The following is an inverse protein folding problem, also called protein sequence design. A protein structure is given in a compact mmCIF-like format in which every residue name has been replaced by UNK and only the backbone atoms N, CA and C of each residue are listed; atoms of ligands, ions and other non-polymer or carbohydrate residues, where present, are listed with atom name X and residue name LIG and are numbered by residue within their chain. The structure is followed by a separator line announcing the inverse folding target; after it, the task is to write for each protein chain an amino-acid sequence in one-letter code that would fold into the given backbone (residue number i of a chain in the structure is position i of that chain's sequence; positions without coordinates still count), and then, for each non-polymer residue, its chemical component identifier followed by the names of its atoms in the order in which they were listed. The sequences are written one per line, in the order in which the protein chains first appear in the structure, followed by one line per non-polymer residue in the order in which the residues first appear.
data_IF_806837068853
#
_entry.id   IF_806837068853
#
_cell.length_a   1.000
_cell.length_b   1.000
_cell.length_c   1.000
_cell.angle_alpha   90.00
_cell.angle_beta   90.00
_cell.angle_gamma   90.00
#
_symmetry.space_group_name_H-M   'P 1'
#
loop_
_entity.id
_entity.type
_entity.pdbx_description
1 polymer ?
#
# COMPACT_ATOMS: atom_id res chain seq x y z
N UNK A 1 24.22 47.42 -60.23
CA UNK A 1 23.70 46.05 -59.33
C UNK A 1 23.79 45.89 -58.47
N UNK A 2 22.99 45.97 -57.13
CA UNK A 2 23.04 46.12 -55.85
C UNK A 2 22.32 44.53 -55.27
N UNK A 3 23.04 44.07 -54.21
CA UNK A 3 22.23 43.12 -53.63
C UNK A 3 23.27 43.21 -52.23
N UNK A 4 22.03 43.18 -51.53
CA UNK A 4 22.61 43.22 -49.82
C UNK A 4 22.29 41.62 -49.84
N UNK A 5 22.76 41.33 -48.77
CA UNK A 5 22.76 39.63 -47.82
C UNK A 5 21.92 40.85 -46.62
N UNK A 6 20.92 40.52 -46.04
CA UNK A 6 20.16 40.57 -45.05
C UNK A 6 20.25 39.92 -44.36
N UNK A 7 21.27 39.40 -42.71
CA UNK A 7 21.35 38.73 -41.99
C UNK A 7 20.28 38.65 -41.17
N UNK A 8 19.40 37.40 -41.54
CA UNK A 8 18.25 37.01 -40.84
C UNK A 8 18.99 36.40 -39.10
N UNK A 9 18.78 37.01 -37.94
CA UNK A 9 19.06 36.92 -36.83
C UNK A 9 17.96 36.14 -36.25
N UNK A 10 17.82 35.15 -36.13
CA UNK A 10 17.65 33.93 -35.48
C UNK A 10 16.80 34.17 -33.98
N UNK A 11 16.40 34.99 -33.01
CA UNK A 11 16.08 34.89 -31.99
C UNK A 11 16.04 33.60 -30.98
N UNK A 12 16.91 32.92 -30.48
CA UNK A 12 16.71 31.72 -30.17
C UNK A 12 15.53 32.02 -28.38
N UNK A 13 14.53 31.48 -28.61
CA UNK A 13 13.59 31.77 -27.61
C UNK A 13 13.47 30.46 -26.59
N UNK A 14 14.60 30.33 -25.68
CA UNK A 14 14.81 29.86 -24.66
C UNK A 14 13.58 29.77 -23.94
N UNK A 15 12.53 28.31 -24.26
CA UNK A 15 11.34 28.48 -23.64
C UNK A 15 11.94 27.37 -22.17
N UNK A 16 11.61 28.37 -20.92
CA UNK A 16 11.76 28.33 -19.46
C UNK A 16 10.48 27.46 -19.65
N UNK A 17 10.83 25.69 -19.71
CA UNK A 17 9.62 25.41 -19.08
C UNK A 17 9.34 24.98 -17.56
N UNK A 18 8.67 25.99 -16.48
CA UNK A 18 8.43 25.87 -15.42
C UNK A 18 7.60 24.73 -15.42
N UNK A 19 8.76 23.89 -14.87
CA UNK A 19 7.59 22.09 -14.50
C UNK A 19 6.97 22.57 -13.59
N UNK A 20 5.87 22.27 -13.03
CA UNK A 20 5.38 22.27 -11.36
C UNK A 20 5.89 20.93 -11.19
N UNK A 21 6.70 21.04 -10.01
CA UNK A 21 7.16 19.97 -9.39
C UNK A 21 5.74 19.48 -8.72
N UNK A 22 4.92 18.37 -9.39
CA UNK A 22 4.04 17.65 -8.26
C UNK A 22 4.60 17.35 -6.91
N UNK A 23 3.63 17.93 -5.94
CA UNK A 23 3.88 17.68 -4.95
C UNK A 23 4.24 15.90 -4.54
N UNK A 24 4.80 15.47 -4.19
CA UNK A 24 5.25 14.24 -4.06
C UNK A 24 4.23 13.41 -2.65
N UNK A 25 2.80 12.78 -3.22
CA UNK A 25 2.10 12.31 -2.03
C UNK A 25 2.87 10.89 -1.33
N UNK A 26 3.18 11.49 0.31
CA UNK A 26 3.93 10.50 0.75
C UNK A 26 1.74 9.64 1.66
N UNK A 27 2.53 8.39 1.91
CA UNK A 27 1.52 7.22 2.03
C UNK A 27 2.19 7.52 3.89
N UNK A 28 1.03 8.01 4.74
CA UNK A 28 1.02 7.85 6.19
C UNK A 28 0.14 7.35 6.78
N UNK A 29 0.42 6.76 8.12
CA UNK A 29 -0.29 6.30 9.27
C UNK A 29 -1.96 6.80 9.07
N UNK A 30 -2.50 5.94 8.80
CA UNK A 30 -4.12 6.02 8.96
C UNK A 30 -4.75 6.60 7.40
N UNK A 31 -3.64 6.78 6.68
CA UNK A 31 -4.39 7.25 5.27
C UNK A 31 -4.76 5.96 4.67
N UNK A 32 -6.14 6.10 4.14
CA UNK A 32 -6.55 4.62 2.81
C UNK A 32 -6.08 4.78 1.95
N UNK A 33 -5.80 3.56 1.43
CA UNK A 33 -5.12 3.41 -0.02
C UNK A 33 -6.05 1.92 -0.52
N UNK A 34 -5.80 1.98 -1.73
CA UNK A 34 -6.04 1.00 -2.93
C UNK A 34 -4.94 0.66 -3.30
N UNK A 35 -4.71 -0.53 -2.86
CA UNK A 35 -3.17 -1.45 -3.13
C UNK A 35 -3.85 -2.28 -4.58
N UNK A 36 -3.24 -1.68 -5.73
CA UNK A 36 -3.02 -2.42 -7.25
C UNK A 36 -2.12 -3.09 -7.73
N UNK A 37 -2.19 -4.44 -7.60
CA UNK A 37 -1.02 -5.57 -8.28
C UNK A 37 -0.60 -5.03 -9.41
N UNK A 38 1.05 -5.26 -9.35
CA UNK A 38 1.70 -4.26 -10.70
C UNK A 38 1.41 -5.17 -12.40
N UNK A 39 1.66 -6.89 -11.85
CA UNK A 39 1.07 -6.79 -13.21
C UNK A 39 -0.02 -7.27 -13.78
N UNK A 40 -0.96 -7.14 -12.85
CA UNK A 40 -2.52 -7.68 -13.18
C UNK A 40 -3.81 -6.39 -13.21
N UNK A 41 -2.91 -5.69 -12.46
CA UNK A 41 -3.63 -4.30 -12.12
C UNK A 41 -4.97 -4.60 -11.45
N UNK A 42 -4.92 -6.03 -10.91
CA UNK A 42 -6.16 -6.31 -9.82
C UNK A 42 -5.96 -5.57 -8.16
N UNK A 43 -7.09 -5.07 -7.39
CA UNK A 43 -6.81 -4.26 -6.04
C UNK A 43 -6.82 -5.29 -5.45
N UNK A 44 -6.41 -5.01 -4.11
CA UNK A 44 -6.32 -6.27 -2.97
C UNK A 44 -7.67 -5.55 -2.23
N UNK A 45 -8.77 -6.86 -2.60
CA UNK A 45 -10.00 -6.59 -1.82
C UNK A 45 -10.66 -7.40 -1.14
N UNK A 46 -11.16 -7.20 -0.49
CA UNK A 46 -11.80 -7.98 0.75
C UNK A 46 -13.66 -7.96 0.51
N UNK A 47 -14.41 -8.99 1.12
CA UNK A 47 -15.56 -8.66 1.13
C UNK A 47 -16.34 -9.69 2.10
N UNK A 48 -17.11 -9.74 2.52
CA UNK A 48 -18.17 -10.83 3.74
C UNK A 48 -18.37 -12.80 2.97
N UNK A 49 -17.15 -12.65 2.58
CA UNK A 49 -17.19 -14.50 1.89
C UNK A 49 -16.21 -14.53 2.70
N UNK A 50 -16.48 -16.06 3.61
CA UNK A 50 -15.22 -16.67 3.60
C UNK A 50 -14.64 -17.38 2.70
N UNK A 51 -13.37 -18.05 3.13
CA UNK A 51 -12.76 -19.18 2.38
C UNK A 51 -13.71 -20.69 3.00
N UNK A 52 -13.97 -21.61 1.94
CA UNK A 52 -14.77 -22.72 2.22
C UNK A 52 -13.38 -24.14 2.44
N UNK A 53 -12.27 -23.67 2.40
CA UNK A 53 -11.05 -24.39 2.54
C UNK A 53 -10.15 -23.56 3.40
N UNK A 54 -8.78 -24.54 4.32
CA UNK A 54 -7.49 -23.19 5.28
C UNK A 54 -8.20 -23.02 6.08
N UNK A 55 -8.04 -21.65 6.66
CA UNK A 55 -8.76 -21.28 7.99
C UNK A 55 -10.08 -20.95 8.19
N UNK A 56 -10.71 -21.10 7.03
CA UNK A 56 -12.21 -20.24 7.10
C UNK A 56 -12.77 -19.30 7.01
N UNK A 57 -11.74 -18.33 7.16
CA UNK A 57 -11.80 -17.00 7.15
C UNK A 57 -12.18 -15.97 6.27
N UNK A 58 -12.27 -14.92 6.75
CA UNK A 58 -12.75 -13.70 5.99
C UNK A 58 -12.05 -14.04 4.22
N UNK A 59 -12.32 -13.85 3.27
CA UNK A 59 -11.10 -14.33 1.92
C UNK A 59 -10.71 -12.66 1.17
N UNK A 60 -9.66 -12.45 1.25
CA UNK A 60 -9.09 -11.38 0.69
C UNK A 60 -8.45 -12.10 -0.98
N UNK A 61 -9.16 -11.37 -2.16
CA UNK A 61 -8.77 -11.17 -3.09
C UNK A 61 -8.44 -10.35 -3.98
N UNK A 62 -7.62 -10.52 -5.15
CA UNK A 62 -7.70 -9.36 -6.36
C UNK A 62 -9.23 -9.27 -6.77
N UNK A 63 -10.04 -8.12 -7.33
CA UNK A 63 -10.71 -7.39 -7.72
C UNK A 63 -10.33 -6.30 -8.46
N UNK A 64 -10.89 -6.07 -9.78
CA UNK A 64 -10.79 -4.86 -10.89
C UNK A 64 -11.53 -4.27 -11.58
N UNK A 65 -12.89 -4.59 -11.11
CA UNK A 65 -14.04 -3.81 -11.91
C UNK A 65 -14.67 -2.54 -10.76
N UNK A 66 -14.40 -1.56 -11.94
CA UNK A 66 -15.51 0.08 -11.62
C UNK A 66 -14.46 0.16 -10.23
N UNK A 67 -15.37 1.21 -9.47
CA UNK A 67 -14.52 1.95 -8.34
C UNK A 67 -15.03 1.17 -7.16
N UNK A 68 -14.77 0.80 -6.58
CA UNK A 68 -15.47 -0.62 -5.28
C UNK A 68 -14.64 0.11 -3.87
N UNK A 69 -15.82 0.26 -3.20
CA UNK A 69 -15.18 0.21 -1.59
C UNK A 69 -14.65 -0.29 -0.62
N UNK A 70 -14.76 -1.89 -1.43
CA UNK A 70 -14.42 -3.17 -0.56
C UNK A 70 -12.50 -3.02 -1.01
N UNK A 71 -11.88 -2.05 -1.87
CA UNK A 71 -10.65 -2.06 -2.06
C UNK A 71 -9.99 -0.82 -1.41
N UNK A 72 -10.44 -0.30 -0.34
CA UNK A 72 -9.72 0.69 0.70
C UNK A 72 -9.53 -0.61 1.96
N UNK A 73 -8.40 0.34 2.26
CA UNK A 73 -7.44 -0.46 3.30
C UNK A 73 -6.67 0.56 4.50
N UNK A 74 -7.29 1.18 5.31
CA UNK A 74 -6.35 1.58 6.67
C UNK A 74 -4.91 1.29 6.70
N UNK A 75 -4.14 2.13 6.40
CA UNK A 75 -2.78 1.90 7.09
C UNK A 75 -2.63 2.23 8.90
N UNK A 76 -2.22 1.18 9.29
CA UNK A 76 -2.19 1.46 10.85
C UNK A 76 -0.51 0.93 11.24
N UNK A 77 -0.05 1.09 12.58
CA UNK A 77 1.01 0.51 13.21
C UNK A 77 0.98 -0.81 12.99
N UNK A 78 2.01 -1.20 12.94
CA UNK A 78 2.17 -2.89 13.86
C UNK A 78 1.77 -3.17 14.96
N UNK A 79 1.27 -4.47 15.62
CA UNK A 79 0.60 -5.04 16.35
C UNK A 79 1.04 -4.25 17.56
N UNK A 80 0.16 -3.80 18.67
CA UNK A 80 0.74 -3.23 20.47
C UNK A 80 1.85 -1.65 20.18
N UNK A 81 1.50 -1.22 18.87
CA UNK A 81 2.10 0.04 18.73
C UNK A 81 1.39 0.98 18.31
N UNK A 82 1.57 2.52 18.68
CA UNK A 82 1.19 3.50 18.26
C UNK A 82 1.31 4.01 17.25
N UNK A 83 0.54 4.46 16.13
CA UNK A 83 1.23 5.00 14.85
C UNK A 83 0.31 5.96 14.70
N UNK A 84 1.05 7.27 14.92
CA UNK A 84 0.34 8.68 14.95
C UNK A 84 -0.37 8.91 13.47
N UNK A 85 -1.52 9.53 13.29
CA UNK A 85 -2.05 10.02 11.73
C UNK A 85 -0.98 10.89 11.22
N UNK A 86 -0.97 10.32 9.89
CA UNK A 86 0.18 11.20 9.67
C UNK A 86 1.82 11.08 9.49
N UNK A 87 2.11 10.79 10.62
CA UNK A 87 3.32 9.98 10.40
C UNK A 87 4.11 9.08 9.39
N UNK A 88 4.96 9.51 8.07
CA UNK A 88 4.94 9.02 7.34
C UNK A 88 5.66 7.37 7.63
N UNK A 89 5.42 6.72 6.06
CA UNK A 89 5.75 5.31 6.19
C UNK A 89 6.73 4.99 5.19
N UNK A 90 7.58 4.78 6.03
CA UNK A 90 9.26 4.23 5.38
C UNK A 90 9.66 2.84 4.97
N UNK A 91 10.16 2.90 4.25
CA UNK A 91 10.80 0.96 4.03
C UNK A 91 11.31 0.52 5.22
N UNK A 92 11.21 -0.68 5.65
CA UNK A 92 11.41 -1.54 6.98
C UNK A 92 10.41 -1.16 8.12
N UNK A 93 9.79 -0.11 7.59
CA UNK A 93 7.85 0.10 8.77
C UNK A 93 7.52 -1.19 8.70
N UNK A 94 7.30 -1.66 10.06
CA UNK A 94 6.19 -2.80 10.06
C UNK A 94 4.67 -2.08 10.21
N UNK A 95 3.82 -2.50 9.42
CA UNK A 95 2.28 -1.99 9.47
C UNK A 95 1.40 -2.83 9.49
N UNK A 96 0.00 -2.97 9.68
CA UNK A 96 -1.33 -3.12 9.13
C UNK A 96 -2.01 -2.79 8.52
N UNK A 97 -2.77 -3.61 7.48
CA UNK A 97 -3.65 -2.66 6.86
C UNK A 97 -5.22 -3.46 7.12
N UNK A 98 -6.16 -2.35 7.94
CA UNK A 98 -7.13 -2.29 8.03
C UNK A 98 -8.55 -2.55 6.66
N UNK A 99 -9.00 -3.56 6.52
CA UNK A 99 -10.15 -3.48 5.31
C UNK A 99 -11.29 -2.49 5.68
N UNK A 100 -11.37 -1.54 5.18
CA UNK A 100 -12.56 -0.02 5.68
C UNK A 100 -14.07 -0.73 5.66
N UNK A 101 -14.50 -1.86 4.76
CA UNK A 101 -15.85 -2.14 5.35
C UNK A 101 -16.31 -2.90 6.03
N UNK A 102 -14.96 -3.94 6.28
CA UNK A 102 -15.38 -5.21 7.38
C UNK A 102 -14.69 -5.02 8.66
N UNK A 103 -13.59 -4.03 8.60
CA UNK A 103 -12.92 -3.57 10.10
C UNK A 103 -11.69 -4.89 10.24
N UNK A 104 -11.74 -5.58 9.36
CA UNK A 104 -11.02 -6.93 9.33
C UNK A 104 -9.42 -6.42 8.94
N UNK A 105 -8.21 -7.14 10.12
CA UNK A 105 -6.68 -7.00 9.39
C UNK A 105 -6.46 -7.66 7.91
N UNK A 106 -5.92 -7.34 6.98
CA UNK A 106 -4.91 -8.31 6.32
C UNK A 106 -4.32 -9.13 7.11
N UNK A 107 -4.34 -10.35 6.90
CA UNK A 107 -3.76 -11.39 7.71
C UNK A 107 -3.32 -12.50 7.11
N UNK A 108 -2.14 -13.29 7.85
CA UNK A 108 -1.78 -14.16 7.01
C UNK A 108 -0.98 -15.39 8.06
N UNK A 109 -1.16 -16.67 7.78
CA UNK A 109 -0.80 -17.82 8.68
C UNK A 109 -0.10 -19.35 8.38
N UNK A 110 0.12 -19.94 8.88
CA UNK A 110 0.44 -21.63 8.75
C UNK A 110 -0.64 -21.81 7.70
N UNK A 111 -1.77 -21.91 7.15
CA UNK A 111 -2.84 -22.48 6.30
C UNK A 111 -2.22 -22.29 5.24
N UNK A 112 -2.44 -23.76 3.85
CA UNK A 112 -2.73 -23.10 2.63
C UNK A 112 -3.69 -22.61 1.92
N UNK A 113 -3.25 -21.80 1.04
CA UNK A 113 -4.54 -21.15 0.12
C UNK A 113 -4.83 -21.52 -0.81
N UNK A 114 -6.54 -21.28 -1.06
CA UNK A 114 -7.18 -22.10 -1.97
C UNK A 114 -6.89 -22.74 -3.15
N UNK A 115 -6.24 -22.20 -3.84
CA UNK A 115 -6.02 -22.22 -5.05
C UNK A 115 -4.64 -22.97 -5.26
N UNK A 116 -3.44 -21.92 -5.02
CA UNK A 116 -1.76 -22.24 -5.57
C UNK A 116 -1.54 -23.29 -4.41
N UNK A 117 -2.44 -23.67 -3.34
CA UNK A 117 -1.48 -23.84 -2.03
C UNK A 117 -0.12 -23.42 -1.44
N UNK A 118 0.17 -22.19 -1.66
CA UNK A 118 1.35 -21.40 -1.25
C UNK A 118 0.80 -20.68 0.37
N UNK A 119 1.15 -19.97 1.17
CA UNK A 119 0.26 -19.53 2.63
C UNK A 119 -0.82 -18.51 2.26
N UNK A 120 -1.65 -18.77 2.80
CA UNK A 120 -3.16 -18.14 2.77
C UNK A 120 -3.15 -17.06 3.11
N UNK A 121 -3.73 -15.82 2.81
CA UNK A 121 -3.81 -14.51 2.88
C UNK A 121 -5.21 -14.21 3.11
N UNK A 122 -5.83 -13.86 4.49
CA UNK A 122 -7.00 -13.26 4.86
C UNK A 122 -7.23 -11.96 5.01
N UNK A 123 -8.88 -11.82 5.80
CA UNK A 123 -9.08 -11.14 6.64
C UNK A 123 -9.39 -11.28 8.00
N UNK A 124 -9.21 -11.03 9.04
CA UNK A 124 -9.38 -11.36 10.34
C UNK A 124 -9.45 -10.50 11.10
N UNK A 125 -10.03 -10.75 12.60
CA UNK A 125 -10.15 -9.68 13.44
C UNK A 125 -9.75 -10.10 14.87
N UNK A 126 -8.35 -11.14 14.58
CA UNK A 126 -7.78 -11.22 15.85
C UNK A 126 -8.57 -12.92 16.89
N UNK A 127 -9.65 -12.85 16.89
CA UNK A 127 -10.11 -13.55 17.05
C UNK A 127 -10.82 -13.62 18.78
N UNK A 128 -10.27 -12.59 19.18
CA UNK A 128 -9.93 -12.37 20.41
C UNK A 128 -10.57 -10.83 20.67
N UNK A 129 -10.60 -10.27 21.91
CA UNK A 129 -11.10 -9.10 22.64
C UNK A 129 -9.96 -7.49 21.72
N UNK A 130 -8.75 -8.23 22.14
CA UNK A 130 -8.10 -7.47 21.23
C UNK A 130 -7.72 -6.87 19.72
N UNK A 131 -8.59 -7.60 19.03
CA UNK A 131 -9.15 -7.81 17.71
C UNK A 131 -8.21 -7.71 17.06
N UNK A 132 -6.98 -8.38 16.76
CA UNK A 132 -5.36 -7.83 16.19
C UNK A 132 -4.41 -8.98 16.99
N UNK A 133 -3.92 -9.39 16.42
CA UNK A 133 -2.52 -10.41 16.37
C UNK A 133 -1.14 -10.01 15.66
N UNK A 134 -0.23 -10.74 15.99
CA UNK A 134 1.00 -10.72 14.88
C UNK A 134 0.95 -11.01 13.31
N UNK A 135 0.01 -12.09 13.30
CA UNK A 135 -0.06 -12.26 11.71
C UNK A 135 -0.60 -11.21 11.25
N UNK A 136 -0.87 -10.33 11.40
CA UNK A 136 -1.33 -8.86 10.89
C UNK A 136 -0.02 -8.07 10.37
N UNK A 137 0.81 -8.52 10.84
CA UNK A 137 1.82 -7.59 10.57
C UNK A 137 2.68 -7.52 8.95
N UNK A 138 2.90 -6.66 8.66
CA UNK A 138 3.46 -6.44 7.04
C UNK A 138 4.87 -5.56 7.19
N UNK A 139 5.99 -6.04 7.09
CA UNK A 139 6.95 -4.83 6.71
C UNK A 139 6.50 -4.13 5.24
N UNK A 140 6.70 -3.12 5.27
CA UNK A 140 6.99 -2.71 3.94
C UNK A 140 8.29 -2.14 3.36
N UNK A 141 8.44 -3.07 2.10
CA UNK A 141 9.95 -2.72 1.59
C UNK A 141 9.70 -2.31 -0.21
N UNK A 142 10.39 -1.34 0.04
CA UNK A 142 10.91 -0.40 -1.24
C UNK A 142 12.09 -0.79 -1.91
N UNK A 143 12.17 -1.00 -2.75
CA UNK A 143 13.99 -1.24 -3.71
C UNK A 143 14.48 -0.43 -3.34
N UNK A 144 14.19 0.79 -3.55
CA UNK A 144 14.34 2.00 -3.75
C UNK A 144 15.01 3.25 -1.71
N UNK A 145 14.37 2.56 -1.10
CA UNK A 145 14.31 3.27 0.05
C UNK A 145 13.25 3.89 0.24
N UNK A 146 13.86 4.56 1.80
CA UNK A 146 12.62 6.20 1.52
C UNK A 146 11.48 5.81 2.29
N UNK A 147 10.43 7.13 2.50
CA UNK A 147 9.50 7.42 2.35
C UNK A 147 9.04 6.52 1.22
N UNK A 148 7.47 6.00 1.52
CA UNK A 148 6.85 5.19 0.60
C UNK A 148 5.71 6.05 -0.12
N UNK A 149 5.90 6.18 -1.55
CA UNK A 149 5.29 7.34 -1.65
C UNK A 149 3.62 6.56 -2.68
N UNK A 150 2.44 7.62 -2.96
CA UNK A 150 1.99 7.06 -3.86
C UNK A 150 2.10 6.71 -5.05
N UNK A 151 1.64 5.96 -6.15
CA UNK A 151 2.50 5.36 -7.29
C UNK A 151 4.20 4.66 -7.25
N UNK A 152 4.34 4.71 -6.07
CA UNK A 152 5.50 4.10 -5.55
C UNK A 152 5.31 2.38 -5.82
N UNK A 153 5.80 1.56 -6.29
CA UNK A 153 6.37 0.24 -6.35
C UNK A 153 6.62 -0.39 -5.04
N UNK A 154 5.88 -1.04 -3.99
CA UNK A 154 5.97 -1.33 -2.85
C UNK A 154 6.10 -2.97 -2.45
N UNK A 155 6.23 -3.64 -1.93
CA UNK A 155 6.26 -4.46 -1.30
C UNK A 155 5.35 -5.16 0.17
N UNK A 156 4.70 -6.23 0.28
CA UNK A 156 4.79 -6.32 1.79
C UNK A 156 5.13 -8.20 2.00
N UNK A 157 6.21 -7.39 3.24
CA UNK A 157 6.72 -8.85 3.81
C UNK A 157 5.95 -9.45 5.12
N UNK A 158 5.22 -10.38 5.08
CA UNK A 158 4.36 -10.89 6.33
C UNK A 158 5.34 -11.04 7.33
N UNK A 159 5.12 -10.51 8.35
CA UNK A 159 6.44 -10.52 9.70
C UNK A 159 6.69 -12.01 10.38
N UNK A 160 5.54 -13.01 10.97
CA UNK A 160 5.76 -14.05 11.31
C UNK A 160 6.39 -14.97 10.35
N UNK A 161 5.60 -15.11 8.98
CA UNK A 161 6.17 -16.41 7.98
C UNK A 161 7.03 -15.66 7.67
N UNK A 162 7.89 -14.53 7.09
CA UNK A 162 8.59 -14.41 5.92
C UNK A 162 8.31 -14.43 4.61
N UNK A 163 6.95 -14.31 4.29
CA UNK A 163 5.86 -14.71 2.89
C UNK A 163 5.90 -12.84 2.54
N UNK A 164 5.92 -12.95 0.99
CA UNK A 164 5.66 -11.88 0.27
C UNK A 164 4.44 -12.11 -0.39
N UNK A 165 3.52 -10.28 0.22
CA UNK A 165 2.05 -10.66 -0.21
C UNK A 165 1.87 -10.28 -2.22
N UNK A 166 1.21 -11.46 -2.26
CA UNK A 166 1.51 -11.68 -3.68
C UNK A 166 -0.03 -12.03 -4.92
N UNK A 167 0.06 -11.59 -5.78
CA UNK A 167 -0.99 -12.40 -6.68
C UNK A 167 -0.77 -12.79 -8.16
N UNK A 168 -1.88 -13.69 -8.61
CA UNK A 168 -1.22 -14.01 -9.79
C UNK A 168 -2.56 -14.18 -10.83
N UNK A 169 -2.38 -14.76 -11.80
CA UNK A 169 -3.69 -15.21 -13.10
C UNK A 169 -4.02 -16.20 -12.43
N UNK A 170 -4.27 -16.82 -11.26
CA UNK A 170 -5.54 -17.61 -11.02
C UNK A 170 -6.48 -17.35 -10.18
N UNK A 171 -8.00 -17.73 -10.44
CA UNK A 171 -9.08 -17.02 -10.00
C UNK A 171 -10.38 -17.89 -9.38
N UNK A 172 -11.12 -17.47 -8.85
CA UNK A 172 -12.36 -18.08 -8.25
C UNK A 172 -13.44 -18.07 -9.04
N UNK A 173 -13.97 -19.29 -8.75
CA UNK A 173 -15.71 -19.79 -9.41
C UNK A 173 -15.78 -19.09 -8.51
N UNK A 174 -17.33 -19.63 -8.82
CA UNK A 174 -18.77 -18.99 -7.88
C UNK A 174 -18.31 -18.95 -6.23
N UNK A 175 -18.70 -18.16 -5.49
CA UNK A 175 -19.32 -17.53 -5.58
C UNK A 175 -19.07 -15.62 -6.05
N UNK A 176 -17.36 -15.67 -5.82
CA UNK A 176 -16.71 -14.84 -6.27
C UNK A 176 -15.95 -15.01 -7.29
N UNK A 177 -16.79 -15.16 -8.57
CA UNK A 177 -16.08 -15.83 -9.86
C UNK A 177 -15.35 -14.62 -10.66
N UNK A 178 -14.50 -15.19 -11.18
CA UNK A 178 -13.07 -14.10 -11.90
C UNK A 178 -12.15 -13.47 -10.96
N UNK A 179 -12.49 -13.43 -9.53
CA UNK A 179 -11.84 -12.53 -8.98
C UNK A 179 -10.70 -13.17 -8.82
N UNK A 180 -9.00 -12.54 -8.38
CA UNK A 180 -7.59 -13.33 -8.36
C UNK A 180 -7.64 -13.78 -6.77
N UNK A 181 -6.57 -15.03 -7.03
CA UNK A 181 -6.11 -15.40 -5.54
C UNK A 181 -5.19 -14.25 -4.94
N UNK A 182 -5.04 -14.18 -3.84
CA UNK A 182 -3.89 -13.37 -2.91
C UNK A 182 -3.70 -14.54 -2.00
N UNK A 183 -2.15 -14.98 -2.32
CA UNK A 183 -1.43 -15.59 -1.43
C UNK A 183 -0.22 -14.95 -0.74
N UNK A 184 0.64 -15.52 0.49
CA UNK A 184 1.74 -15.16 0.72
C UNK A 184 2.78 -15.98 0.16
N UNK A 185 3.68 -15.97 -0.63
CA UNK A 185 4.79 -16.92 -0.91
C UNK A 185 6.44 -16.34 -0.76
N UNK A 186 7.33 -17.55 -0.30
CA UNK A 186 8.42 -17.15 0.18
C UNK A 186 9.52 -16.50 -0.73
N UNK A 187 9.54 -16.70 -1.74
CA UNK A 187 10.27 -15.99 -3.29
C UNK A 187 10.08 -14.45 -3.24
N UNK A 188 10.77 -13.19 -3.37
CA UNK A 188 10.13 -12.34 -3.64
C UNK A 188 10.38 -12.01 -5.07
N UNK A 189 9.06 -11.94 -5.45
CA UNK A 189 9.22 -11.91 -7.35
C UNK A 189 8.46 -10.52 -7.88
N UNK A 190 8.29 -10.57 -9.10
CA UNK A 190 7.44 -9.16 -9.61
C UNK A 190 5.94 -9.53 -8.91
N UNK A 191 5.38 -10.55 -9.11
CA UNK A 191 3.83 -10.68 -8.73
C UNK A 191 3.73 -10.44 -7.43
N UNK A 192 5.30 -10.49 -6.27
CA UNK A 192 4.59 -9.29 -5.11
C UNK A 192 4.37 -8.04 -5.22
N UNK A 193 4.46 -7.34 -6.48
CA UNK A 193 4.73 -5.96 -6.95
C UNK A 193 3.48 -5.03 -6.69
N UNK A 194 3.31 -4.23 -5.36
CA UNK A 194 2.12 -2.82 -5.84
C UNK A 194 2.32 -1.84 -5.84
N UNK A 195 1.45 -1.39 -5.80
CA UNK A 195 1.09 0.23 -5.88
C UNK A 195 -0.15 0.66 -4.93
N UNK A 196 0.06 1.91 -4.27
CA UNK A 196 -1.26 2.50 -3.84
C UNK A 196 -1.09 3.46 -4.93
N UNK A 197 -2.17 3.27 -5.71
CA UNK A 197 -2.71 4.15 -6.82
C UNK A 197 -3.63 5.06 -7.06
N UNK A 198 -4.80 4.49 -5.53
CA UNK A 198 -5.84 5.51 -5.46
C UNK A 198 -6.07 5.87 -3.87
N UNK A 199 -6.25 6.26 -3.12
CA UNK A 199 -6.41 6.70 -2.03
C UNK A 199 -6.92 7.84 -1.45
N UNK A 200 -6.96 8.54 0.49
CA UNK A 200 -6.94 9.44 0.61
C UNK A 200 -6.02 9.67 1.35
N UNK A 201 -5.13 10.68 1.54
CA UNK A 201 -3.75 11.00 2.28
C UNK A 201 -3.82 11.67 3.34
N UNK A 202 -3.65 11.36 4.42
CA UNK A 202 -3.06 12.82 5.36
C UNK A 202 -1.85 13.09 5.33
N UNK A 203 -1.81 14.59 5.22
CA UNK A 203 -0.44 15.64 4.93
C UNK A 203 0.44 14.75 6.65
N UNK A 204 1.70 14.99 5.80
CA UNK A 204 3.09 14.67 6.63
C UNK A 204 2.70 15.79 8.36
N UNK A 205 2.76 14.64 9.21
CA UNK A 205 2.71 15.61 10.51
C UNK A 205 4.31 16.62 10.19
N UNK A 206 4.46 17.73 10.34
CA UNK A 206 5.45 18.58 10.59
C UNK A 206 6.17 18.22 12.06
N UNK A 207 7.79 17.84 12.12
CA UNK A 207 8.44 17.03 13.60
C UNK A 207 7.90 19.01 14.02
N UNK A 208 8.03 19.00 15.92
CA UNK A 208 7.64 20.50 16.14
C UNK A 208 9.23 21.04 16.19
N UNK A 209 9.18 22.37 15.81
CA UNK A 209 10.40 23.21 15.46
C UNK A 209 10.94 22.64 16.54
N UNK A 210 12.06 21.98 17.13
CA UNK A 210 12.97 22.80 18.49
C UNK A 210 13.57 24.01 18.89
N UNK A 211 12.66 25.45 18.34
CA UNK A 211 12.95 26.31 18.43
C UNK A 211 11.44 26.92 19.15
N UNK A 212 11.41 26.21 20.38
CA UNK A 212 10.81 27.40 21.59
C UNK A 212 11.23 27.03 22.76
N UNK A 213 12.56 27.04 22.94
CA UNK A 213 13.31 27.35 24.08
C UNK A 213 12.42 28.79 24.49
N UNK A 214 11.62 29.21 25.47
CA UNK A 214 10.88 30.34 26.22
C UNK A 214 12.10 30.31 27.20
N UNK A 215 12.67 31.72 26.90
CA UNK A 215 13.39 32.13 28.07
C UNK A 215 13.15 33.02 29.07
N UNK A 216 12.31 31.81 30.35
CA UNK A 216 11.93 32.75 31.30
C UNK A 216 11.42 31.39 32.28
N UNK A 217 12.55 31.44 33.30
CA UNK A 217 12.40 30.72 34.73
C UNK A 217 13.69 31.29 35.22
N UNK A 218 14.31 32.32 35.42
CA UNK A 218 14.83 32.85 36.05
C UNK A 218 14.71 33.70 37.01
N UNK A 219 13.90 34.11 37.57
CA UNK A 219 13.79 34.95 38.87
C UNK A 219 13.06 34.36 40.37
#
# INVERSE_FOLDING_TARGET
MTFMMLGMLVPFLALLFMGAEASEVIVTCGSSVKLQHDRTKYRLHSHEVQYGSGSGQQSVTGYKDGDDSNDYWIVHGAFRTNCTQGTPIESGTVVRLRHVNTGKWLHSHLHRSPISGNLEVSAYDGGTVEGSDSGDNWEVNLDAGGKWKRDQRVRFKHVDTQHWLHSHDKRFGRPIAGQQEICAVQKKTNDALWFAGEGVYFPEREKPSAYLKTPHEDL
#
